data_IF_642556375788
#
_entry.id   IF_642556375788
#
_cell.length_a   1.000
_cell.length_b   1.000
_cell.length_c   1.000
_cell.angle_alpha   90.00
_cell.angle_beta   90.00
_cell.angle_gamma   90.00
#
_symmetry.space_group_name_H-M   'P 1'
#
loop_
_entity.id
_entity.type
_entity.pdbx_description
1 polymer ?
#
# COMPACT_ATOMS: atom_id res chain seq x y z
N UNK A 1 -17.36 -8.13 -2.13
CA UNK A 1 -16.95 -6.82 -2.40
C UNK A 1 -15.33 -6.58 -2.13
N UNK A 2 -15.02 -5.74 -2.94
CA UNK A 2 -13.06 -5.35 -3.28
C UNK A 2 -13.30 -4.02 -1.86
N UNK A 3 -12.05 -4.34 -1.12
CA UNK A 3 -12.02 -2.99 -0.38
C UNK A 3 -10.24 -2.99 -0.50
N UNK A 4 -9.97 -2.11 -0.93
CA UNK A 4 -8.36 -1.50 -1.31
C UNK A 4 -7.89 -0.53 -0.48
N UNK A 5 -6.92 -0.77 0.37
CA UNK A 5 -5.91 0.09 0.91
C UNK A 5 -4.67 0.80 0.58
N UNK A 6 -4.84 1.90 -0.17
CA UNK A 6 -3.68 2.59 -0.38
C UNK A 6 -2.74 3.83 0.05
N UNK A 7 -1.74 4.53 0.07
CA UNK A 7 -1.00 4.98 0.39
C UNK A 7 0.29 5.02 0.48
N UNK A 8 1.25 5.36 1.58
CA UNK A 8 2.88 5.58 1.47
C UNK A 8 3.15 4.26 2.21
N UNK A 9 4.61 3.84 2.01
CA UNK A 9 5.18 3.14 2.50
C UNK A 9 5.30 3.08 4.18
N UNK A 10 5.32 2.08 4.82
CA UNK A 10 5.44 2.61 6.71
C UNK A 10 3.65 3.07 6.83
N UNK A 11 3.40 3.58 6.19
CA UNK A 11 1.59 3.64 6.89
C UNK A 11 0.68 2.52 7.95
N UNK A 12 0.76 1.44 6.94
CA UNK A 12 0.89 0.36 7.94
C UNK A 12 -0.74 0.15 6.93
N UNK A 13 -0.65 -0.30 5.63
CA UNK A 13 -1.75 -0.89 4.90
C UNK A 13 -1.83 -2.33 5.43
N UNK A 14 -0.81 -2.79 5.48
CA UNK A 14 -0.84 -4.64 5.52
C UNK A 14 -1.52 -4.73 6.92
N UNK A 15 -1.12 -4.09 8.19
CA UNK A 15 -1.25 -4.15 9.38
C UNK A 15 -3.02 -3.99 9.81
N UNK A 16 -3.01 -2.65 9.04
CA UNK A 16 -4.53 -2.66 9.44
C UNK A 16 -5.70 -3.64 8.02
N UNK A 17 -4.90 -3.77 7.12
CA UNK A 17 -5.84 -4.69 6.09
C UNK A 17 -6.11 -6.21 6.64
N UNK A 18 -5.27 -6.59 7.75
CA UNK A 18 -5.47 -7.77 8.26
C UNK A 18 -6.14 -7.78 8.84
N UNK A 19 -6.46 -6.60 9.94
CA UNK A 19 -7.48 -6.57 11.24
C UNK A 19 -8.67 -6.40 10.17
N UNK A 20 -8.50 -5.53 9.52
CA UNK A 20 -9.83 -4.75 8.93
C UNK A 20 -10.56 -6.49 8.20
N UNK A 21 -9.74 -7.15 7.73
CA UNK A 21 -10.16 -8.37 6.95
C UNK A 21 -10.65 -9.34 8.07
N UNK A 22 -10.13 -9.40 9.21
CA UNK A 22 -10.57 -10.34 10.29
C UNK A 22 -12.22 -9.94 10.84
N UNK A 23 -12.16 -8.57 11.09
CA UNK A 23 -13.38 -7.58 11.76
C UNK A 23 -14.47 -7.77 10.36
N UNK A 24 -14.33 -7.89 9.02
CA UNK A 24 -15.16 -8.24 8.24
C UNK A 24 -15.35 -8.94 7.56
N UNK A 25 -15.30 -10.41 8.39
CA UNK A 25 -14.97 -12.03 7.94
C UNK A 25 -14.60 -12.18 6.51
N UNK A 26 -13.72 -11.48 5.70
CA UNK A 26 -13.00 -11.39 4.36
C UNK A 26 -11.84 -11.68 4.28
N UNK A 27 -11.22 -12.53 3.42
CA UNK A 27 -10.14 -12.57 2.74
C UNK A 27 -9.03 -11.59 2.62
N UNK A 28 -7.94 -11.63 3.19
CA UNK A 28 -6.67 -10.41 2.73
C UNK A 28 -5.73 -10.99 1.94
N UNK A 29 -5.58 -10.29 1.14
CA UNK A 29 -4.27 -9.92 -0.21
C UNK A 29 -3.60 -8.99 0.46
N UNK A 30 -2.21 -8.99 0.08
CA UNK A 30 -1.10 -7.84 0.29
C UNK A 30 -0.49 -8.20 -1.18
N UNK A 31 -0.58 -6.76 -2.06
CA UNK A 31 -0.35 -7.24 -3.15
C UNK A 31 1.62 -7.54 -3.86
N UNK A 32 1.97 -7.35 -2.87
CA UNK A 32 3.68 -7.25 -3.12
C UNK A 32 3.85 -8.79 -2.71
N UNK A 33 3.01 -9.31 -1.19
CA UNK A 33 3.53 -10.59 -0.75
C UNK A 33 2.31 -11.70 -2.19
N UNK A 34 1.55 -11.41 -2.45
CA UNK A 34 0.96 -12.13 -3.79
C UNK A 34 2.48 -12.19 -4.95
N UNK A 35 2.65 -11.63 -5.72
CA UNK A 35 3.95 -11.50 -6.32
C UNK A 35 4.89 -12.27 -5.82
N UNK A 36 5.08 -11.78 -5.06
CA UNK A 36 6.97 -12.87 -4.36
C UNK A 36 6.74 -14.23 -4.01
N UNK A 37 5.11 -14.30 -4.01
CA UNK A 37 4.73 -16.32 -3.99
C UNK A 37 4.36 -16.70 -5.52
N UNK A 38 4.37 -15.45 -6.23
CA UNK A 38 4.12 -16.00 -7.48
C UNK A 38 5.53 -15.95 -8.51
N UNK A 39 6.69 -15.10 -7.98
CA UNK A 39 7.46 -15.40 -8.66
C UNK A 39 8.62 -16.48 -7.71
N UNK A 40 8.43 -16.82 -6.67
CA UNK A 40 9.16 -17.23 -5.59
C UNK A 40 10.32 -16.69 -5.48
N UNK A 41 10.41 -15.62 -5.21
CA UNK A 41 11.78 -14.38 -4.51
C UNK A 41 10.76 -13.37 -4.21
N UNK A 42 12.10 -12.75 -3.64
CA UNK A 42 11.34 -11.01 -2.55
C UNK A 42 11.36 -10.08 -3.80
N UNK A 43 10.58 -9.08 -3.39
CA UNK A 43 10.56 -8.03 -4.07
C UNK A 43 12.11 -7.63 -4.44
N UNK A 44 12.77 -7.03 -3.64
CA UNK A 44 14.31 -7.07 -4.13
C UNK A 44 14.36 -7.66 -5.27
N UNK A 45 14.95 -8.80 -5.21
CA UNK A 45 15.43 -9.74 -5.94
C UNK A 45 14.80 -10.27 -7.20
N UNK A 46 13.12 -9.44 -6.77
CA UNK A 46 12.28 -9.23 -8.81
C UNK A 46 13.18 -7.69 -9.01
N UNK A 47 13.13 -7.13 -8.45
CA UNK A 47 13.31 -5.24 -9.11
C UNK A 47 14.84 -5.37 -9.67
N UNK A 48 16.03 -6.64 -9.04
CA UNK A 48 17.26 -6.86 -9.48
C UNK A 48 17.20 -7.65 -10.67
N UNK A 49 16.63 -8.66 -10.83
CA UNK A 49 16.67 -9.60 -11.93
C UNK A 49 15.76 -9.14 -13.14
N UNK A 50 14.49 -8.78 -12.93
CA UNK A 50 13.66 -8.35 -13.84
C UNK A 50 13.41 -6.99 -13.96
N UNK A 51 13.31 -5.94 -13.41
CA UNK A 51 13.21 -4.64 -13.00
C UNK A 51 12.21 -4.28 -13.20
N UNK A 52 11.82 -2.77 -12.87
CA UNK A 52 10.81 -2.29 -12.44
C UNK A 52 9.31 -2.59 -13.22
N UNK A 53 9.34 -2.69 -14.82
CA UNK A 53 8.25 -2.87 -15.54
C UNK A 53 7.76 -4.31 -15.54
N UNK A 54 8.45 -5.44 -15.47
CA UNK A 54 7.74 -6.29 -14.65
C UNK A 54 7.17 -6.41 -13.33
N UNK A 55 7.75 -5.49 -12.61
CA UNK A 55 7.12 -5.96 -11.63
C UNK A 55 5.69 -5.20 -11.59
N UNK A 56 5.80 -4.21 -12.30
CA UNK A 56 4.50 -3.51 -12.71
C UNK A 56 3.58 -4.28 -13.49
N UNK A 57 3.90 -4.89 -14.62
CA UNK A 57 3.22 -6.14 -15.20
C UNK A 57 2.62 -7.29 -13.96
N UNK A 58 3.23 -7.22 -13.27
CA UNK A 58 3.20 -8.46 -12.13
C UNK A 58 1.91 -7.69 -11.32
N UNK A 59 2.20 -6.57 -10.68
CA UNK A 59 0.63 -5.74 -9.90
C UNK A 59 -0.69 -5.33 -10.87
N UNK A 60 -0.05 -5.26 -12.17
CA UNK A 60 -2.01 -5.64 -13.13
C UNK A 60 -1.97 -7.11 -12.65
N UNK A 61 -1.46 -7.41 -12.87
CA UNK A 61 -2.21 -9.52 -12.81
C UNK A 61 -2.41 -9.70 -11.69
N UNK A 62 -2.04 -9.19 -10.57
CA UNK A 62 -2.83 -9.27 -9.28
C UNK A 62 -4.25 -8.76 -9.16
N UNK A 63 -4.27 -7.43 -9.90
CA UNK A 63 -5.69 -6.79 -10.15
C UNK A 63 -6.81 -7.52 -10.62
N UNK A 64 -6.13 -8.51 -12.06
CA UNK A 64 -6.92 -8.89 -12.66
C UNK A 64 -7.39 -10.17 -12.37
N UNK A 65 -6.50 -10.80 -11.54
CA UNK A 65 -6.73 -12.27 -10.56
C UNK A 65 -7.97 -11.53 -9.52
N UNK A 66 -7.78 -10.01 -8.93
CA UNK A 66 -8.65 -10.00 -8.22
C UNK A 66 -10.02 -9.43 -8.34
N UNK A 67 -10.63 -9.73 -9.70
CA UNK A 67 -11.49 -8.86 -10.47
C UNK A 67 -12.74 -9.72 -10.17
N UNK A 68 -12.45 -10.88 -10.06
CA UNK A 68 -13.36 -12.20 -10.31
C UNK A 68 -13.26 -13.56 -8.60
N UNK A 69 -13.04 -11.82 -7.48
CA UNK A 69 -12.46 -12.46 -6.45
C UNK A 69 -13.85 -11.78 -4.97
N UNK A 70 -14.33 -12.40 -4.34
CA UNK A 70 -14.97 -11.75 -3.68
C UNK A 70 -14.68 -11.50 -2.30
N UNK A 71 -15.38 -10.53 -1.24
CA UNK A 71 -15.01 -10.44 0.27
C UNK A 71 -13.46 -10.61 0.35
N UNK A 72 -12.56 -9.40 -0.09
CA UNK A 72 -11.24 -9.13 0.32
C UNK A 72 -10.83 -7.67 0.34
N UNK A 73 -9.83 -7.86 1.60
CA UNK A 73 -9.33 -6.56 1.67
C UNK A 73 -8.05 -6.59 0.85
N UNK A 74 -7.67 -5.74 0.15
CA UNK A 74 -6.38 -5.48 -0.48
C UNK A 74 -5.35 -4.41 -0.30
N UNK A 75 -4.41 -5.03 0.73
CA UNK A 75 -3.45 -3.89 1.03
C UNK A 75 -2.04 -4.01 -0.67
N UNK A 76 -2.47 -2.93 -1.24
CA UNK A 76 -1.74 -2.58 -2.08
C UNK A 76 0.06 -2.16 -1.91
N UNK A 77 0.94 -2.51 -3.03
CA UNK A 77 2.31 -2.09 -2.79
C UNK A 77 2.02 -0.54 -3.15
N UNK A 78 2.92 0.74 -2.29
CA UNK A 78 2.49 1.95 -2.67
C UNK A 78 2.87 2.72 -3.86
N UNK A 79 3.57 1.72 -4.80
CA UNK A 79 3.64 2.26 -5.93
C UNK A 79 2.35 1.93 -7.17
N UNK A 80 1.84 1.15 -6.68
CA UNK A 80 0.41 0.10 -7.11
C UNK A 80 -0.63 1.61 -7.55
N UNK A 81 -1.00 2.28 -6.87
CA UNK A 81 -2.03 3.83 -7.86
C UNK A 81 -1.51 4.52 -8.49
N UNK A 82 -0.47 4.31 -8.32
CA UNK A 82 0.46 5.66 -9.29
C UNK A 82 0.82 5.22 -10.95
N UNK A 83 0.63 3.85 -11.07
CA UNK A 83 0.94 3.23 -12.21
C UNK A 83 -0.96 3.14 -12.91
N UNK A 84 -0.25 3.29 -14.64
CA UNK A 84 -1.39 3.11 -15.73
C UNK A 84 -2.59 3.19 -15.40
N UNK A 85 -3.08 4.19 -14.85
CA UNK A 85 -4.81 4.28 -14.18
C UNK A 85 -5.40 3.37 -13.24
N UNK A 86 -4.33 2.20 -12.91
CA UNK A 86 -5.14 1.15 -11.94
C UNK A 86 -5.28 1.89 -10.44
N UNK A 87 -5.33 3.41 -10.32
CA UNK A 87 -6.01 3.62 -9.37
C UNK A 87 -7.72 3.49 -9.97
N UNK A 88 -8.14 4.20 -11.04
CA UNK A 88 -9.15 4.51 -11.43
C UNK A 88 -9.66 2.50 -11.91
N UNK A 89 -8.96 1.78 -12.41
CA UNK A 89 -9.40 0.69 -12.34
C UNK A 89 -10.03 -0.46 -10.63
N UNK A 90 -8.74 0.02 -9.81
CA UNK A 90 -9.17 -0.48 -8.08
C UNK A 90 -11.04 0.68 -7.95
N UNK A 91 -11.42 1.92 -8.31
CA UNK A 91 -11.97 2.42 -7.90
C UNK A 91 -13.83 2.02 -8.53
N UNK A 92 -13.18 1.22 -9.63
CA UNK A 92 -14.32 0.28 -10.42
C UNK A 92 -14.61 -0.95 -9.62
N UNK A 93 -13.49 -1.79 -9.41
CA UNK A 93 -13.69 -2.97 -9.03
C UNK A 93 -14.66 -2.69 -7.17
N UNK A 94 -14.04 -1.72 -6.48
CA UNK A 94 -14.63 -1.71 -5.18
C UNK A 94 -14.24 -1.02 -4.35
N UNK A 95 -14.02 -0.26 -3.20
CA UNK A 95 -13.70 0.85 -2.17
C UNK A 95 -12.38 0.80 -1.86
N UNK A 96 -11.97 1.89 -2.62
CA UNK A 96 -10.34 2.11 -1.97
C UNK A 96 -10.62 3.61 -0.88
N UNK A 97 -9.23 3.20 -0.37
CA UNK A 97 -9.29 3.94 0.95
C UNK A 97 -8.05 4.44 0.91
N UNK A 98 -7.72 5.67 0.85
CA UNK A 98 -6.09 6.32 1.44
C UNK A 98 -6.04 6.19 2.69
N UNK A 99 -5.20 5.48 3.32
CA UNK A 99 -4.86 5.90 4.23
C UNK A 99 -3.17 6.94 4.51
N UNK A 100 -3.67 7.86 5.23
CA UNK A 100 -2.76 9.15 5.44
C UNK A 100 -2.11 9.71 6.32
N UNK A 101 -1.03 9.57 6.18
CA UNK A 101 0.14 10.18 7.21
C UNK A 101 0.93 11.39 6.87
N UNK A 102 0.99 12.06 7.16
CA UNK A 102 2.30 13.26 7.04
C UNK A 102 3.55 12.46 6.79
N UNK A 103 4.64 13.21 6.03
CA UNK A 103 6.02 12.91 6.09
C UNK A 103 7.02 12.38 7.43
N UNK A 104 6.09 13.07 8.57
CA UNK A 104 6.77 13.55 9.61
C UNK A 104 6.97 11.57 10.06
N UNK A 105 5.16 11.38 10.52
CA UNK A 105 4.90 10.20 10.89
C UNK A 105 5.45 8.80 10.30
N UNK A 106 5.37 9.10 8.48
CA UNK A 106 6.30 8.26 8.02
C UNK A 106 7.80 8.17 8.19
N UNK A 107 8.26 9.26 8.08
CA UNK A 107 9.63 9.36 8.25
C UNK A 107 10.41 8.16 9.73
N UNK A 108 9.36 8.61 10.97
CA UNK A 108 9.37 8.09 12.10
C UNK A 108 9.43 6.47 12.12
N UNK A 109 8.30 6.28 11.14
CA UNK A 109 7.94 5.04 11.44
C UNK A 109 9.18 3.92 10.21
N UNK A 110 9.76 4.40 9.38
CA UNK A 110 10.51 4.38 8.37
C UNK A 110 12.09 4.27 8.91
N UNK A 111 12.13 4.86 9.85
CA UNK A 111 13.76 5.16 10.51
C UNK A 111 13.87 4.09 11.61
N UNK A 112 12.61 3.92 11.82
CA UNK A 112 12.45 2.08 12.83
C UNK A 112 13.12 0.71 12.07
N UNK A 113 12.42 0.69 10.89
CA UNK A 113 11.92 -0.63 10.00
C UNK A 113 13.07 -0.56 8.88
N UNK A 114 13.88 0.54 8.89
CA UNK A 114 14.97 0.61 7.51
C UNK A 114 15.49 -0.69 6.90
N UNK A 115 15.52 -1.55 7.39
CA UNK A 115 16.20 -2.84 7.04
C UNK A 115 15.47 -4.00 5.87
N UNK A 116 14.42 -3.63 5.71
CA UNK A 116 13.55 -4.41 4.01
C UNK A 116 13.16 -3.32 3.14
N UNK A 117 13.42 -2.74 2.41
CA UNK A 117 13.21 -1.63 1.84
C UNK A 117 14.04 -1.32 0.58
N UNK A 118 14.18 -1.67 -0.61
CA UNK A 118 14.92 -1.79 -1.17
C UNK A 118 15.28 -0.32 -1.61
N UNK A 119 14.18 0.47 -1.91
CA UNK A 119 14.39 2.12 -1.88
C UNK A 119 14.89 2.87 -1.11
N UNK A 120 15.14 2.46 0.04
CA UNK A 120 15.90 2.99 0.96
C UNK A 120 16.78 2.61 1.59
N UNK A 121 17.67 1.04 1.04
CA UNK A 121 19.08 1.00 1.12
C UNK A 121 20.03 1.76 1.11
N UNK A 122 19.78 2.75 0.17
CA UNK A 122 20.70 3.93 0.06
C UNK A 122 21.02 5.11 0.64
N UNK A 123 20.11 5.21 1.59
CA UNK A 123 19.75 6.12 2.30
C UNK A 123 20.43 6.18 3.79
N UNK A 124 21.64 7.21 4.21
CA UNK A 124 22.48 7.03 5.08
C UNK A 124 22.14 7.71 6.14
N UNK A 125 21.49 8.64 6.27
CA UNK A 125 20.87 10.05 7.66
C UNK A 125 19.43 10.18 7.38
N UNK A 126 19.29 10.43 8.27
CA UNK A 126 17.37 10.61 8.71
C UNK A 126 16.96 11.85 7.85
N UNK A 127 18.06 13.18 7.89
CA UNK A 127 17.77 14.12 6.71
C UNK A 127 17.99 14.02 5.34
N UNK A 128 18.59 13.14 4.68
CA UNK A 128 18.30 12.34 3.12
C UNK A 128 16.64 11.43 3.48
N UNK A 129 16.31 10.53 4.51
CA UNK A 129 15.08 10.30 4.69
C UNK A 129 13.87 10.72 4.54
N UNK A 130 14.27 11.85 5.20
CA UNK A 130 13.51 13.07 5.24
C UNK A 130 13.29 13.84 3.71
N UNK A 131 13.79 14.20 3.30
CA UNK A 131 14.06 14.42 2.45
C UNK A 131 13.46 13.96 0.83
N UNK A 132 13.73 12.34 1.07
CA UNK A 132 13.29 11.56 0.02
C UNK A 132 11.81 11.76 0.26
N UNK A 133 11.19 11.09 1.76
CA UNK A 133 9.81 11.18 1.98
C UNK A 133 8.90 11.72 1.32
N UNK A 134 9.67 13.21 2.02
CA UNK A 134 8.89 14.62 1.40
C UNK A 134 8.41 14.33 -0.35
N UNK A 135 9.46 14.29 -0.78
CA UNK A 135 9.98 14.51 -2.78
C UNK A 135 8.61 13.32 -3.02
N UNK A 136 9.08 11.78 -2.68
CA UNK A 136 8.29 11.15 -3.25
C UNK A 136 6.39 10.90 -2.40
N UNK A 137 6.40 11.53 -1.97
CA UNK A 137 5.18 11.56 -1.01
C UNK A 137 4.18 12.09 -1.85
N UNK A 138 4.93 13.95 -2.14
CA UNK A 138 4.62 14.63 -3.04
C UNK A 138 4.22 14.49 -4.67
N UNK A 139 4.85 13.61 -4.94
CA UNK A 139 4.68 13.01 -5.85
C UNK A 139 3.62 12.05 -6.10
N UNK A 140 3.56 10.63 -5.05
CA UNK A 140 2.29 10.23 -5.17
C UNK A 140 1.04 10.62 -4.32
N UNK A 141 0.77 11.76 -3.64
CA UNK A 141 -0.07 11.77 -3.08
C UNK A 141 -1.36 12.19 -4.22
N UNK A 142 -1.09 12.77 -4.96
CA UNK A 142 -2.75 13.04 -6.01
C UNK A 142 -2.67 12.08 -6.37
N UNK A 143 -2.26 10.88 -6.90
CA UNK A 143 -2.93 9.59 -7.19
C UNK A 143 -3.28 8.69 -5.72
N UNK A 144 -2.80 9.23 -4.98
CA UNK A 144 -4.08 8.00 -3.54
C UNK A 144 -5.06 9.26 -2.95
N UNK A 145 -4.94 10.66 -3.45
CA UNK A 145 -6.14 11.40 -2.79
C UNK A 145 -7.45 11.20 -4.01
N UNK A 146 -7.45 10.01 -5.16
CA UNK A 146 -8.15 9.82 -5.69
C UNK A 146 -8.96 8.90 -5.31
N UNK A 147 -9.01 8.38 -4.34
CA UNK A 147 -9.42 7.27 -3.53
C UNK A 147 -10.89 7.96 -3.07
N UNK A 148 -11.86 7.04 -2.66
CA UNK A 148 -13.15 7.24 -2.42
C UNK A 148 -13.19 7.74 -1.28
N UNK A 149 -12.63 7.09 -0.12
CA UNK A 149 -12.60 7.51 1.15
C UNK A 149 -11.10 7.58 1.76
N UNK A 150 -10.77 9.04 2.65
CA UNK A 150 -9.16 9.32 3.06
C UNK A 150 -9.60 8.63 4.78
N UNK A 151 -8.85 8.32 5.39
CA UNK A 151 -8.57 8.05 6.36
C UNK A 151 -7.53 8.67 7.28
N UNK A 152 -7.14 9.78 8.10
CA UNK A 152 -6.28 10.32 9.02
C UNK A 152 -5.62 9.61 9.79
N UNK A 153 -4.77 8.89 9.60
CA UNK A 153 -3.79 8.08 10.77
C UNK A 153 -3.14 8.37 11.66
N UNK A 154 -3.14 9.64 11.51
CA UNK A 154 -2.27 10.21 12.85
C UNK A 154 -2.78 10.21 14.29
N UNK A 155 -2.22 9.82 15.33
CA UNK A 155 -2.53 9.56 16.86
C UNK A 155 -3.58 8.65 16.98
N UNK A 156 -4.01 7.61 15.69
CA UNK A 156 -5.16 6.53 16.13
C UNK A 156 -4.34 5.68 16.06
N UNK A 157 -4.64 4.57 16.99
CA UNK A 157 -4.06 3.14 17.32
C UNK A 157 -4.64 2.27 15.67
N UNK A 158 -4.13 1.21 15.64
CA UNK A 158 -4.58 0.03 14.41
C UNK A 158 -5.94 0.37 14.66
N UNK A 159 -6.24 -0.66 15.97
CA UNK A 159 -7.84 -1.04 16.07
C UNK A 159 -8.36 0.29 15.61
N UNK A 160 -8.42 1.81 16.63
CA UNK A 160 -9.08 3.05 16.05
C UNK A 160 -9.79 3.15 14.24
N UNK A 161 -8.29 2.78 13.44
CA UNK A 161 -8.40 3.16 11.99
C UNK A 161 -9.33 1.79 11.63
N UNK A 162 -9.48 0.77 12.21
CA UNK A 162 -10.22 -0.45 11.64
C UNK A 162 -11.80 -0.26 11.93
N UNK A 163 -12.27 0.40 13.03
CA UNK A 163 -13.16 0.35 13.36
C UNK A 163 -13.89 1.62 12.63
N UNK A 164 -12.93 2.99 12.49
CA UNK A 164 -13.61 4.16 11.81
C UNK A 164 -13.82 3.66 9.93
N UNK A 165 -13.01 2.41 9.82
CA UNK A 165 -13.47 1.68 8.22
C UNK A 165 -14.39 0.83 8.44
N UNK A 166 -14.85 0.22 9.45
CA UNK A 166 -15.95 -0.77 9.43
C UNK A 166 -17.33 0.07 9.74
N UNK A 167 -17.43 1.18 9.81
CA UNK A 167 -18.54 2.39 9.69
C UNK A 167 -18.64 2.84 8.73
N UNK A 168 -17.49 2.96 7.30
CA UNK A 168 -17.44 3.25 6.41
C UNK A 168 -18.13 3.05 5.09
N UNK A 169 -17.57 1.42 5.13
CA UNK A 169 -17.50 0.02 4.75
C UNK A 169 -19.38 -0.64 4.50
#
# INVERSE_FOLDING_TARGET
MLVFLVGYMGVGKSSVGRELAIELGFRFVDTDSWIENRCCKSTPQIFEEFGEEFFRTKEKECLEFLVDQDDVVVATGGGLPCNNNLMDLMNELGEVVYLKASSFILVNRLSKDSNNRPKLANIQSEIELNTFVKTHLSEREPFYSLAKQIIEVANKTQTEIVKELGLIL
#
